data_IF_880891948814
#
_entry.id   IF_880891948814
#
_cell.length_a   1.000
_cell.length_b   1.000
_cell.length_c   1.000
_cell.angle_alpha   90.00
_cell.angle_beta   90.00
_cell.angle_gamma   90.00
#
_symmetry.space_group_name_H-M   'P 1'
#
loop_
_entity.id
_entity.type
_entity.pdbx_description
1 polymer ?
#
# COMPACT_ATOMS: atom_id res chain seq x y z
N UNK A 1 -1.04 -11.78 7.79
CA UNK A 1 -0.74 -12.41 6.57
C UNK A 1 0.43 -13.47 6.45
N UNK A 2 0.38 -14.57 5.80
CA UNK A 2 1.38 -15.45 5.46
C UNK A 2 2.43 -15.37 4.30
N UNK A 3 3.48 -15.59 4.35
CA UNK A 3 3.97 -16.13 2.98
C UNK A 3 3.15 -16.81 1.95
N UNK A 4 3.03 -17.07 0.58
CA UNK A 4 2.56 -17.47 0.28
C UNK A 4 0.89 -17.52 -0.03
N UNK A 5 0.33 -16.58 0.51
CA UNK A 5 -1.02 -16.11 0.84
C UNK A 5 -1.32 -15.55 -0.35
N UNK A 6 -2.69 -15.80 -0.75
CA UNK A 6 -3.21 -14.94 -1.71
C UNK A 6 -4.28 -13.89 -1.25
N UNK A 7 -4.33 -12.89 -1.53
CA UNK A 7 -4.92 -11.47 -1.55
C UNK A 7 -5.62 -10.40 -2.61
N UNK A 8 -6.59 -9.96 -2.22
CA UNK A 8 -6.99 -9.17 -2.65
C UNK A 8 -7.51 -7.75 -1.46
N UNK A 9 -7.57 -6.67 -2.22
CA UNK A 9 -8.62 -5.49 -1.60
C UNK A 9 -9.93 -6.03 -1.64
N UNK A 10 -11.10 -5.39 -1.00
CA UNK A 10 -12.07 -5.24 -0.69
C UNK A 10 -12.92 -4.81 -1.80
N UNK A 11 -14.43 -4.49 -2.06
CA UNK A 11 -14.66 -3.55 -2.52
C UNK A 11 -14.64 -2.04 -1.99
N UNK A 12 -15.09 -1.29 -2.79
CA UNK A 12 -14.78 0.37 -2.57
C UNK A 12 -12.81 0.28 -1.93
N UNK A 13 -12.23 -0.13 -2.43
CA UNK A 13 -10.62 -0.21 -2.05
C UNK A 13 -10.04 -0.27 -3.67
N UNK A 14 -9.44 0.65 -3.92
CA UNK A 14 -8.51 0.55 -5.14
C UNK A 14 -7.83 -0.64 -5.25
N UNK A 15 -7.97 -1.35 -6.26
CA UNK A 15 -7.34 -3.05 -7.12
C UNK A 15 -5.48 -2.90 -6.17
N UNK A 16 -5.94 -4.29 -5.67
CA UNK A 16 -4.71 -4.86 -5.15
C UNK A 16 -5.01 -6.16 -5.01
N UNK A 17 -4.52 -6.76 -6.07
CA UNK A 17 -4.33 -8.39 -5.73
C UNK A 17 -2.89 -8.96 -6.12
N UNK A 18 -2.80 -10.00 -5.35
CA UNK A 18 -1.19 -11.23 -5.44
C UNK A 18 -0.91 -11.58 -4.19
N UNK A 19 0.48 -12.07 -5.00
CA UNK A 19 1.06 -13.10 -3.37
C UNK A 19 1.52 -12.41 -2.43
N UNK A 20 1.56 -12.59 -1.16
CA UNK A 20 2.25 -12.68 -0.12
C UNK A 20 3.72 -13.37 -0.29
N UNK A 21 4.91 -12.56 -0.71
CA UNK A 21 6.07 -13.56 -1.01
C UNK A 21 7.12 -12.74 0.18
N UNK A 22 6.57 -11.80 1.57
CA UNK A 22 7.38 -12.10 2.78
C UNK A 22 6.17 -11.37 4.09
N UNK A 23 6.31 -11.83 4.98
CA UNK A 23 5.52 -11.49 6.15
C UNK A 23 6.10 -11.49 7.36
N UNK A 24 6.85 -9.94 7.04
CA UNK A 24 7.24 -9.31 8.36
C UNK A 24 8.62 -10.31 9.08
N UNK A 25 9.28 -9.25 10.26
CA UNK A 25 9.70 -10.24 11.02
C UNK A 25 8.99 -10.28 12.52
N UNK A 26 9.61 -11.03 13.58
CA UNK A 26 8.49 -10.53 14.79
C UNK A 26 8.66 -9.61 15.48
N UNK A 27 9.85 -8.25 14.99
CA UNK A 27 9.62 -7.27 15.87
C UNK A 27 9.10 -5.97 14.69
N UNK A 28 8.60 -6.31 13.69
CA UNK A 28 7.43 -6.00 12.78
C UNK A 28 6.83 -6.95 11.88
N UNK A 29 5.53 -7.44 12.25
CA UNK A 29 5.05 -8.30 11.80
C UNK A 29 3.72 -8.43 10.51
N UNK A 30 3.68 -6.29 10.81
CA UNK A 30 2.70 -5.65 10.14
C UNK A 30 3.11 -5.31 8.72
N UNK A 31 4.36 -5.53 8.85
CA UNK A 31 4.95 -5.50 7.17
C UNK A 31 4.94 -6.84 6.00
N UNK A 32 4.57 -5.92 5.08
CA UNK A 32 4.29 -7.05 3.92
C UNK A 32 5.24 -6.48 2.50
N UNK A 33 5.60 -7.90 2.68
CA UNK A 33 5.62 -7.28 0.47
C UNK A 33 4.65 -8.41 -0.36
N UNK A 34 4.03 -7.80 -1.60
CA UNK A 34 2.93 -8.84 -1.87
C UNK A 34 3.65 -8.52 -3.57
N UNK A 35 3.88 -9.55 -4.10
CA UNK A 35 4.24 -9.58 -5.86
C UNK A 35 2.31 -9.67 -6.22
N UNK A 36 2.29 -8.43 -6.99
CA UNK A 36 1.14 -7.93 -7.45
C UNK A 36 0.81 -9.03 -9.14
N UNK A 37 -0.47 -9.18 -8.90
CA UNK A 37 -1.34 -9.36 -10.21
C UNK A 37 -1.77 -7.62 -10.52
N UNK A 38 -2.66 -7.31 -9.61
CA UNK A 38 -3.18 -6.16 -9.86
C UNK A 38 -2.61 -5.06 -9.07
N UNK A 39 -2.81 -3.70 -9.55
CA UNK A 39 -3.13 -3.19 -10.73
C UNK A 39 -2.46 -3.17 -11.86
N UNK A 40 -1.26 -3.83 -11.86
CA UNK A 40 -0.45 -4.05 -12.74
C UNK A 40 0.66 -5.27 -12.03
N UNK A 41 1.51 -6.20 -13.03
CA UNK A 41 2.68 -6.53 -12.41
C UNK A 41 3.79 -6.08 -11.53
N UNK A 42 3.60 -6.25 -10.55
CA UNK A 42 4.58 -5.52 -9.34
C UNK A 42 5.05 -6.16 -8.00
N UNK A 43 5.30 -5.08 -7.69
CA UNK A 43 5.38 -5.69 -6.27
C UNK A 43 4.95 -4.60 -5.53
N UNK A 44 4.32 -4.91 -3.96
CA UNK A 44 3.69 -3.85 -3.08
C UNK A 44 4.23 -3.89 -1.76
N UNK A 45 4.74 -2.56 -1.07
CA UNK A 45 5.21 -3.02 0.09
C UNK A 45 4.57 -1.90 0.86
N UNK A 46 4.19 -2.78 2.13
CA UNK A 46 3.11 -2.08 2.67
C UNK A 46 3.61 -2.24 4.59
N UNK A 47 3.93 -0.85 4.74
CA UNK A 47 5.04 -0.73 6.18
C UNK A 47 4.14 0.36 6.79
N UNK A 48 3.69 -0.73 8.02
CA UNK A 48 2.95 0.34 9.30
C UNK A 48 4.27 0.84 10.15
N UNK A 49 4.84 2.21 10.49
CA UNK A 49 5.30 2.12 11.74
C UNK A 49 4.90 2.84 12.46
N UNK A 50 4.95 2.51 13.81
CA UNK A 50 4.77 3.56 14.95
C UNK A 50 5.92 4.59 15.38
N UNK A 51 5.26 5.71 15.13
CA UNK A 51 5.92 7.46 15.41
C UNK A 51 5.19 8.37 16.18
N UNK A 52 5.64 8.45 17.64
CA UNK A 52 5.24 8.87 18.32
C UNK A 52 3.70 9.30 19.03
N UNK A 53 3.19 8.41 18.63
CA UNK A 53 2.00 8.02 19.47
C UNK A 53 0.68 7.81 18.08
N UNK A 54 1.24 7.72 17.12
CA UNK A 54 0.78 7.32 15.84
C UNK A 54 1.17 6.00 14.82
N UNK A 55 0.88 5.49 13.70
CA UNK A 55 1.09 4.77 12.79
C UNK A 55 1.05 5.66 11.91
N UNK A 56 2.69 5.77 11.30
CA UNK A 56 2.54 6.45 9.78
C UNK A 56 2.83 4.94 8.87
N UNK A 57 1.67 4.68 7.69
CA UNK A 57 1.71 3.58 7.19
C UNK A 57 1.99 3.83 5.70
N UNK A 58 2.94 3.39 5.44
CA UNK A 58 3.37 3.61 3.66
C UNK A 58 3.12 2.70 3.08
N UNK A 59 2.97 2.83 1.97
CA UNK A 59 2.39 1.72 0.55
C UNK A 59 3.39 2.43 -0.14
N UNK A 60 3.95 1.51 -1.08
CA UNK A 60 4.91 1.56 -2.11
C UNK A 60 4.44 0.34 -3.57
N UNK A 61 4.46 0.85 -4.45
CA UNK A 61 4.49 0.33 -5.70
C UNK A 61 5.24 0.19 -6.32
N UNK A 62 6.20 -0.92 -7.17
CA UNK A 62 7.16 -1.15 -7.84
C UNK A 62 6.59 -2.08 -9.17
N UNK A 63 6.06 -1.30 -10.33
CA UNK A 63 5.36 -1.94 -11.24
C UNK A 63 6.74 -2.16 -12.57
N UNK A 64 6.53 -2.71 -12.73
CA UNK A 64 7.01 -3.31 -14.04
C UNK A 64 6.39 -4.21 -15.52
N UNK A 65 6.66 -3.76 -16.63
CA UNK A 65 6.50 -4.34 -17.93
C UNK A 65 6.14 -2.91 -18.97
N UNK A 66 5.62 -3.57 -19.68
CA UNK A 66 5.53 -2.68 -20.95
C UNK A 66 4.33 -1.33 -20.46
N UNK A 67 2.93 -1.79 -19.52
CA UNK A 67 2.05 -0.94 -19.24
C UNK A 67 2.50 -0.43 -17.61
N UNK A 68 3.31 -0.25 -17.42
CA UNK A 68 3.90 0.02 -16.24
C UNK A 68 3.03 1.55 -15.87
N UNK A 69 3.73 2.26 -16.67
CA UNK A 69 3.57 3.65 -16.67
C UNK A 69 1.84 4.19 -16.53
N UNK A 70 1.51 3.59 -17.23
CA UNK A 70 -0.41 3.76 -17.50
C UNK A 70 -0.60 2.94 -16.41
N UNK A 71 -0.40 1.82 -15.73
CA UNK A 71 -0.83 1.68 -14.63
C UNK A 71 -0.65 2.60 -13.20
N UNK A 72 0.56 3.31 -13.66
CA UNK A 72 0.85 3.87 -12.37
C UNK A 72 -0.47 5.19 -12.34
N UNK A 73 -0.75 5.83 -13.75
CA UNK A 73 -1.50 6.97 -14.19
C UNK A 73 -2.71 6.28 -13.56
N UNK A 74 -3.31 5.27 -13.50
CA UNK A 74 -4.45 4.78 -13.12
C UNK A 74 -4.26 4.80 -11.86
N UNK A 75 -3.67 4.24 -11.38
CA UNK A 75 -3.77 3.48 -9.84
C UNK A 75 -3.41 4.65 -8.58
N UNK A 76 -2.53 5.64 -9.36
CA UNK A 76 -1.75 6.64 -8.37
C UNK A 76 -2.77 7.52 -7.90
N UNK A 77 -3.49 7.84 -8.44
CA UNK A 77 -4.86 9.06 -8.36
C UNK A 77 -6.29 7.98 -7.33
N UNK A 78 -6.24 7.02 -7.41
CA UNK A 78 -7.30 6.22 -6.70
C UNK A 78 -6.95 5.91 -5.63
N UNK A 79 -5.28 5.60 -5.21
CA UNK A 79 -5.22 4.91 -4.05
C UNK A 79 -5.06 6.63 -3.16
N UNK A 80 -4.11 7.62 -3.74
CA UNK A 80 -4.07 8.61 -3.03
C UNK A 80 -5.77 9.16 -2.38
N UNK A 81 -6.98 9.10 -3.29
CA UNK A 81 -8.27 9.50 -3.06
C UNK A 81 -8.59 8.88 -2.01
N UNK A 82 -8.20 7.20 -2.12
CA UNK A 82 -8.99 6.18 -1.13
C UNK A 82 -8.48 6.26 0.21
N UNK A 83 -6.96 6.56 0.37
CA UNK A 83 -6.29 7.14 1.79
C UNK A 83 -6.40 8.39 2.24
N UNK A 84 -6.19 9.55 1.50
CA UNK A 84 -7.56 10.77 1.92
C UNK A 84 -8.62 10.72 2.29
N UNK A 85 -9.27 9.97 1.75
CA UNK A 85 -10.86 9.83 2.41
C UNK A 85 -10.56 9.05 3.93
N UNK A 86 -9.60 7.86 4.06
CA UNK A 86 -9.69 7.20 5.17
C UNK A 86 -8.98 7.84 6.12
N UNK A 87 -7.90 7.95 6.14
CA UNK A 87 -6.72 8.52 7.25
C UNK A 87 -6.75 9.88 6.57
N UNK A 88 -7.69 10.99 7.08
CA UNK A 88 -7.66 12.51 6.65
C UNK A 88 -6.12 13.00 7.91
N UNK A 89 -5.48 13.66 6.93
CA UNK A 89 -4.03 14.48 8.22
C UNK A 89 -4.48 15.16 8.96
N UNK A 90 -4.53 15.56 10.04
CA UNK A 90 -5.05 16.39 11.08
C UNK A 90 -4.18 17.51 10.98
N UNK A 91 -5.73 18.41 10.33
CA UNK A 91 -5.38 19.87 10.21
C UNK A 91 -4.38 20.70 11.32
N UNK A 92 -4.15 20.28 12.22
CA UNK A 92 -3.04 20.52 13.14
C UNK A 92 -1.63 20.76 12.67
N UNK A 93 -1.52 19.42 11.75
CA UNK A 93 0.13 19.40 11.36
C UNK A 93 0.09 20.66 9.92
N UNK A 94 -0.75 20.75 9.55
CA UNK A 94 -0.67 21.90 8.46
C UNK A 94 -0.77 22.93 8.84
N UNK A 95 -0.64 23.57 9.85
CA UNK A 95 -0.05 25.03 10.25
C UNK A 95 1.15 25.46 10.72
N UNK A 96 1.93 24.26 10.13
CA UNK A 96 3.28 24.38 10.51
C UNK A 96 4.21 24.70 9.65
N UNK A 97 3.91 25.48 9.05
CA UNK A 97 4.43 25.93 7.45
C UNK A 97 5.07 27.10 7.76
#
# INVERSE_FOLDING_TARGET
>A
AEAGQQLSTPAGAPPLAGTVEWAGQPAWPEELLVRLDEPARGLAHLVPHPMGGQIVFTVRFYLYGDDAAGAVARAEPAWLAWLNERFPFPAEMSAAD
#
